data_IF_135927056670
#
_entry.id   IF_135927056670
#
_cell.length_a   1.000
_cell.length_b   1.000
_cell.length_c   1.000
_cell.angle_alpha   90.00
_cell.angle_beta   90.00
_cell.angle_gamma   90.00
#
_symmetry.space_group_name_H-M   'P 1'
#
loop_
_entity.id
_entity.type
_entity.pdbx_description
1 polymer ?
#
# COMPACT_ATOMS: atom_id res chain seq x y z
N UNK A 1 -35.25 -1.66 -9.26
CA UNK A 1 -34.11 -2.02 -9.71
C UNK A 1 -33.49 -0.25 -9.67
N UNK A 2 -33.73 0.89 -10.15
CA UNK A 2 -32.48 1.72 -9.54
C UNK A 2 -32.10 1.45 -7.94
N UNK A 3 -33.10 1.28 -7.44
CA UNK A 3 -32.16 1.24 -5.72
C UNK A 3 -31.36 -0.01 -5.26
N UNK A 4 -31.78 -0.94 -6.18
CA UNK A 4 -29.98 -1.82 -6.13
C UNK A 4 -29.04 -2.04 -7.00
N UNK A 5 -29.15 -0.90 -7.83
CA UNK A 5 -27.76 -0.81 -8.50
C UNK A 5 -26.89 0.72 -8.57
N UNK A 6 -27.55 1.58 -7.48
CA UNK A 6 -26.89 2.49 -6.87
C UNK A 6 -26.07 2.26 -5.95
N UNK A 7 -25.69 1.34 -4.78
CA UNK A 7 -24.61 1.02 -4.41
C UNK A 7 -23.36 0.43 -5.36
N UNK A 8 -23.54 0.16 -6.33
CA UNK A 8 -22.41 -0.30 -7.38
C UNK A 8 -21.99 0.70 -7.88
N UNK A 9 -22.52 1.85 -8.02
CA UNK A 9 -21.89 2.95 -8.37
C UNK A 9 -20.77 3.34 -7.45
N UNK A 10 -20.49 2.82 -5.65
CA UNK A 10 -20.09 3.18 -5.05
C UNK A 10 -18.57 2.13 -4.88
N UNK A 11 -18.83 1.22 -5.73
CA UNK A 11 -17.62 0.42 -5.32
C UNK A 11 -17.17 0.64 -7.31
N UNK A 12 -17.80 0.40 -7.75
CA UNK A 12 -17.48 1.60 -9.35
C UNK A 12 -16.10 2.60 -8.86
N UNK A 13 -16.79 3.61 -8.46
CA UNK A 13 -15.78 4.92 -8.26
C UNK A 13 -14.43 4.45 -7.38
N UNK A 14 -14.89 3.52 -6.59
CA UNK A 14 -13.69 2.79 -5.50
C UNK A 14 -12.86 2.09 -6.36
N UNK A 15 -13.02 1.95 -7.58
CA UNK A 15 -12.20 0.38 -8.43
C UNK A 15 -11.69 1.68 -9.02
N UNK A 16 -11.66 2.84 -9.61
CA UNK A 16 -11.50 3.55 -10.66
C UNK A 16 -10.72 4.52 -9.74
N UNK A 17 -10.90 4.92 -8.80
CA UNK A 17 -10.26 5.43 -7.73
C UNK A 17 -8.83 4.95 -7.52
N UNK A 18 -8.80 3.41 -7.58
CA UNK A 18 -7.49 2.77 -6.93
C UNK A 18 -7.11 2.28 -7.71
N UNK A 19 -7.65 2.34 -9.25
CA UNK A 19 -6.62 1.96 -10.74
C UNK A 19 -6.06 3.40 -10.73
N UNK A 20 -6.76 4.56 -10.38
CA UNK A 20 -6.39 5.90 -11.22
C UNK A 20 -5.15 6.95 -10.34
N UNK A 21 -5.34 6.42 -8.98
CA UNK A 21 -4.49 7.04 -8.01
C UNK A 21 -2.90 7.11 -8.57
N UNK A 22 -2.53 6.05 -8.62
CA UNK A 22 -1.50 5.75 -9.13
C UNK A 22 -0.63 6.95 -10.26
N UNK A 23 -1.03 7.04 -11.17
CA UNK A 23 -0.37 7.65 -12.24
C UNK A 23 -1.46 9.11 -11.57
N UNK A 24 -2.57 9.52 -11.86
CA UNK A 24 -3.33 11.21 -12.00
C UNK A 24 -4.00 10.89 -9.92
N UNK A 25 -3.08 11.55 -9.47
CA UNK A 25 -3.36 11.67 -7.94
C UNK A 25 -5.00 12.75 -7.82
N UNK A 26 -5.04 13.51 -8.49
CA UNK A 26 -6.12 14.05 -8.39
C UNK A 26 -7.29 13.50 -9.16
N UNK A 27 -7.23 13.45 -9.60
CA UNK A 27 -8.53 12.18 -10.44
C UNK A 27 -8.67 11.32 -9.54
N UNK A 28 -7.62 10.67 -8.92
CA UNK A 28 -8.09 9.25 -7.98
C UNK A 28 -8.55 9.65 -6.50
N UNK A 29 -8.11 10.58 -5.93
CA UNK A 29 -8.65 11.46 -5.04
C UNK A 29 -10.08 11.90 -5.41
N UNK A 30 -10.44 12.26 -6.02
CA UNK A 30 -12.06 12.81 -6.61
C UNK A 30 -12.76 11.90 -6.82
N UNK A 31 -12.41 10.40 -7.25
CA UNK A 31 -13.27 9.62 -7.59
C UNK A 31 -12.95 8.22 -5.99
N UNK A 32 -12.04 8.73 -5.10
CA UNK A 32 -12.62 8.55 -3.91
C UNK A 32 -13.06 9.59 -3.17
N UNK A 33 -13.41 10.70 -3.05
CA UNK A 33 -14.21 11.65 -2.86
C UNK A 33 -15.78 11.81 -3.34
N UNK A 34 -15.73 11.02 -4.23
CA UNK A 34 -17.29 10.61 -5.32
C UNK A 34 -17.72 8.98 -4.84
N UNK A 35 -16.55 8.39 -4.56
CA UNK A 35 -17.24 6.81 -3.39
C UNK A 35 -17.32 7.12 -2.31
N UNK A 36 -16.98 8.20 -1.33
CA UNK A 36 -17.39 8.52 0.01
C UNK A 36 -18.74 8.92 -0.04
N UNK A 37 -18.58 10.22 -0.71
CA UNK A 37 -20.45 10.69 -1.19
C UNK A 37 -21.54 9.81 -1.06
N UNK A 38 -21.47 9.36 -2.39
CA UNK A 38 -22.21 8.45 -2.92
C UNK A 38 -22.60 7.45 -1.57
N UNK A 39 -21.50 7.12 -0.56
CA UNK A 39 -22.11 6.17 0.21
C UNK A 39 -22.69 6.82 1.36
N UNK A 40 -22.48 8.35 1.94
CA UNK A 40 -22.62 8.81 2.75
C UNK A 40 -24.56 8.84 2.20
N UNK A 41 -24.84 9.90 1.08
CA UNK A 41 -25.87 9.63 0.04
C UNK A 41 -26.78 9.03 0.34
N UNK A 42 -26.29 7.33 0.42
CA UNK A 42 -27.33 5.79 0.38
C UNK A 42 -27.50 5.50 1.47
N UNK A 43 -26.81 5.66 2.28
CA UNK A 43 -26.78 5.46 3.87
C UNK A 43 -27.97 6.60 4.55
N UNK A 44 -27.38 7.49 4.22
CA UNK A 44 -28.44 8.60 4.92
C UNK A 44 -29.71 8.37 4.42
N UNK A 45 -30.61 7.87 2.51
CA UNK A 45 -31.97 7.39 2.32
C UNK A 45 -32.04 5.69 3.40
N UNK A 46 -31.39 5.21 3.82
CA UNK A 46 -31.33 3.53 4.51
C UNK A 46 -30.83 3.82 5.86
N UNK A 47 -31.10 4.72 6.76
CA UNK A 47 -30.47 4.76 7.86
C UNK A 47 -30.96 3.55 8.69
N UNK A 48 -32.25 3.28 8.70
CA UNK A 48 -32.98 2.32 9.21
C UNK A 48 -32.20 1.10 9.10
N UNK A 49 -32.24 0.68 8.35
CA UNK A 49 -31.88 -0.70 7.10
C UNK A 49 -30.12 -0.83 7.54
N UNK A 50 -29.25 -0.03 8.00
CA UNK A 50 -27.70 -0.04 8.07
C UNK A 50 -27.72 -1.34 9.16
N UNK A 51 -26.59 -2.17 9.18
CA UNK A 51 -26.37 -2.99 10.21
C UNK A 51 -25.26 -3.04 10.12
N UNK A 52 -24.51 -2.69 11.39
CA UNK A 52 -22.85 -2.51 11.57
C UNK A 52 -22.50 -3.93 12.68
N UNK A 53 -21.02 -4.41 12.38
CA UNK A 53 -20.98 -5.35 12.61
C UNK A 53 -19.31 -5.02 13.44
N UNK A 54 -19.12 -5.98 14.39
CA UNK A 54 -17.84 -5.65 15.55
C UNK A 54 -16.67 -5.26 14.60
N UNK A 55 -16.77 -6.33 13.58
CA UNK A 55 -15.28 -6.14 12.99
C UNK A 55 -15.32 -4.88 12.02
N UNK A 56 -16.61 -4.06 10.93
CA UNK A 56 -16.83 -2.55 11.16
C UNK A 56 -16.47 -1.59 11.66
N UNK A 57 -16.86 -1.89 13.26
CA UNK A 57 -16.51 -0.73 13.90
C UNK A 57 -14.85 -0.64 14.57
N UNK A 58 -13.89 -2.03 14.82
CA UNK A 58 -12.64 -2.09 15.30
C UNK A 58 -12.20 -1.46 13.96
N UNK A 59 -12.33 -1.48 12.73
CA UNK A 59 -11.51 -1.14 11.87
C UNK A 59 -11.69 0.29 11.61
N UNK A 60 -12.94 1.02 11.51
CA UNK A 60 -13.31 2.60 11.69
C UNK A 60 -12.69 2.99 12.73
N UNK A 61 -12.41 2.59 13.95
CA UNK A 61 -12.06 2.88 14.86
C UNK A 61 -10.35 3.34 14.94
N UNK A 62 -9.58 2.16 14.27
CA UNK A 62 -8.42 2.27 14.08
C UNK A 62 -7.70 3.55 13.18
N UNK A 63 -9.12 3.34 12.07
CA UNK A 63 -8.78 4.70 10.77
C UNK A 63 -8.63 5.91 11.20
N UNK A 64 -9.93 6.07 12.01
CA UNK A 64 -10.03 7.12 13.00
C UNK A 64 -9.15 7.77 13.74
N UNK A 65 -8.38 6.83 14.96
CA UNK A 65 -7.57 6.86 15.82
C UNK A 65 -6.15 7.73 15.07
N UNK A 66 -5.62 6.57 14.05
CA UNK A 66 -4.64 7.32 13.02
C UNK A 66 -4.57 8.77 12.26
N UNK A 67 -5.82 8.41 11.83
CA UNK A 67 -6.14 10.12 11.18
C UNK A 67 -5.85 10.93 11.75
N UNK A 68 -6.57 11.07 13.38
CA UNK A 68 -6.52 12.23 14.61
C UNK A 68 -4.94 11.90 14.84
N UNK A 69 -4.71 10.86 14.80
CA UNK A 69 -3.44 11.63 15.58
C UNK A 69 -2.36 11.73 14.29
N UNK A 70 -2.66 11.99 13.11
CA UNK A 70 -1.96 12.87 12.30
C UNK A 70 -2.51 14.13 12.14
N UNK A 71 -3.58 14.35 12.38
CA UNK A 71 -4.11 15.71 12.68
C UNK A 71 -3.60 16.63 13.75
N UNK A 72 -3.65 15.64 14.76
CA UNK A 72 -3.21 16.31 15.74
C UNK A 72 -1.64 16.45 15.63
N UNK A 73 -0.90 15.68 15.79
CA UNK A 73 0.39 16.36 15.10
C UNK A 73 0.64 17.56 14.19
N UNK A 74 -0.32 17.48 13.11
CA UNK A 74 0.10 18.47 11.94
C UNK A 74 -0.81 19.82 13.07
N UNK A 75 -1.66 20.22 13.67
CA UNK A 75 -2.12 20.93 14.75
C UNK A 75 -1.11 21.55 15.68
N UNK A 76 -0.58 20.74 16.44
CA UNK A 76 0.61 21.14 17.57
C UNK A 76 2.08 21.52 16.51
N UNK A 77 2.38 20.86 15.44
CA UNK A 77 3.67 21.48 14.70
C UNK A 77 3.07 21.87 13.28
N UNK A 78 2.53 22.99 12.99
CA UNK A 78 2.40 23.38 11.78
C UNK A 78 3.18 23.74 11.08
N UNK A 79 3.59 23.73 9.84
CA UNK A 79 4.68 23.66 8.84
C UNK A 79 4.92 25.26 8.77
N UNK A 80 6.36 24.99 9.03
CA UNK A 80 7.11 26.21 8.77
C UNK A 80 7.17 26.83 7.63
N UNK A 81 7.12 28.01 7.00
CA UNK A 81 7.24 28.42 5.69
C UNK A 81 8.86 28.32 5.30
N UNK A 82 9.82 28.40 5.86
CA UNK A 82 11.04 28.35 5.39
C UNK A 82 11.06 26.87 5.38
N UNK A 83 11.03 26.16 5.70
CA UNK A 83 11.93 24.85 6.51
C UNK A 83 10.48 23.92 6.13
N UNK A 84 10.19 23.06 4.88
CA UNK A 84 9.13 22.70 4.39
C UNK A 84 9.44 21.12 4.59
N UNK A 85 9.07 19.94 5.22
CA UNK A 85 9.33 18.87 5.51
C UNK A 85 8.36 17.58 4.84
N UNK A 86 8.54 16.47 3.92
CA UNK A 86 7.53 16.20 3.35
C UNK A 86 6.50 15.56 4.78
N UNK A 87 6.50 15.65 5.51
CA UNK A 87 5.44 14.78 7.00
C UNK A 87 4.51 16.75 6.90
N UNK A 88 5.02 17.40 7.25
CA UNK A 88 4.34 18.92 7.25
C UNK A 88 3.04 19.18 6.13
N UNK A 89 3.22 18.48 5.07
CA UNK A 89 2.50 18.82 4.15
C UNK A 89 1.59 17.22 3.72
N UNK A 90 2.09 16.40 4.18
CA UNK A 90 1.56 15.02 3.91
C UNK A 90 0.46 15.16 4.88
N UNK A 91 0.92 14.57 6.50
CA UNK A 91 -0.25 14.09 7.38
C UNK A 91 -1.22 15.04 8.08
N UNK A 92 -1.22 16.61 7.08
CA UNK A 92 -2.56 16.82 7.00
C UNK A 92 -3.89 16.07 6.49
N UNK A 93 -3.25 15.41 4.95
CA UNK A 93 -4.20 15.12 3.87
C UNK A 93 -4.35 13.76 4.44
N UNK A 94 -3.06 13.02 4.16
CA UNK A 94 -3.27 11.20 4.95
C UNK A 94 -4.25 11.39 5.91
N UNK A 95 -4.58 11.95 7.15
CA UNK A 95 -5.09 12.38 8.24
C UNK A 95 -6.40 12.12 7.79
N UNK A 96 -6.77 13.49 6.78
CA UNK A 96 -8.38 13.58 6.51
C UNK A 96 -9.32 12.31 5.83
N UNK A 97 -7.81 11.90 4.90
CA UNK A 97 -8.27 10.04 4.07
C UNK A 97 -8.71 9.74 5.25
N UNK A 98 -7.99 9.31 6.08
CA UNK A 98 -8.10 8.55 7.38
C UNK A 98 -9.53 8.35 7.85
N UNK A 99 -9.60 9.72 7.89
CA UNK A 99 -10.86 10.16 8.86
C UNK A 99 -12.16 10.01 8.08
N UNK A 100 -12.29 10.27 6.78
CA UNK A 100 -13.09 9.54 5.73
C UNK A 100 -13.48 8.00 5.31
N UNK A 101 -12.02 7.18 5.37
CA UNK A 101 -12.09 5.72 5.29
C UNK A 101 -12.92 5.41 6.41
N UNK A 102 -12.90 5.73 7.77
CA UNK A 102 -13.32 5.40 9.18
C UNK A 102 -14.74 5.68 8.87
N UNK A 103 -14.98 6.96 8.46
CA UNK A 103 -16.97 6.53 7.74
C UNK A 103 -17.24 5.24 6.90
N UNK A 104 -16.30 5.55 5.91
CA UNK A 104 -17.21 5.07 4.39
C UNK A 104 -16.65 3.64 4.36
N UNK A 105 -15.91 2.95 4.92
CA UNK A 105 -15.33 1.55 5.36
C UNK A 105 -16.54 0.90 6.13
N UNK A 106 -16.96 1.54 7.23
CA UNK A 106 -17.77 0.31 7.87
C UNK A 106 -19.60 0.64 7.34
N UNK A 107 -19.44 2.05 6.58
CA UNK A 107 -21.04 2.54 6.28
C UNK A 107 -21.11 1.73 4.59
N UNK A 108 -19.94 1.74 3.76
CA UNK A 108 -20.45 0.47 2.58
C UNK A 108 -20.48 -0.89 3.27
N UNK A 109 -19.82 -1.44 4.19
CA UNK A 109 -20.13 -2.44 4.31
C UNK A 109 -21.58 -2.65 5.30
N UNK A 110 -22.16 -1.93 5.86
CA UNK A 110 -23.46 -2.06 5.94
C UNK A 110 -24.40 -1.87 5.15
N UNK A 111 -24.07 -0.82 4.02
CA UNK A 111 -24.53 -0.83 2.98
C UNK A 111 -24.81 -2.17 1.88
N UNK A 112 -23.51 -3.13 1.35
CA UNK A 112 -23.77 -4.15 0.58
C UNK A 112 -23.93 -5.72 1.47
N UNK A 113 -24.94 -4.84 3.29
CA UNK A 113 -25.53 -6.18 3.39
C UNK A 113 -26.50 -6.08 3.22
N UNK A 114 -27.10 -4.96 2.54
CA UNK A 114 -28.55 -4.92 1.82
C UNK A 114 -29.11 -5.53 0.77
N UNK A 115 -27.95 -5.28 0.10
CA UNK A 115 -28.11 -5.80 -1.39
C UNK A 115 -28.37 -7.67 -1.76
N UNK A 116 -28.89 -7.54 -2.99
CA UNK A 116 -29.00 -8.92 -3.51
C UNK A 116 -27.54 -9.46 -4.34
N UNK A 117 -26.99 -10.61 -3.22
CA UNK A 117 -26.02 -10.76 -4.52
C UNK A 117 -25.78 -11.12 -5.95
N UNK A 118 -25.50 -10.07 -6.96
CA UNK A 118 -25.32 -10.17 -8.54
C UNK A 118 -24.77 -10.48 -8.65
N UNK A 119 -24.47 -10.56 -10.47
CA UNK A 119 -23.14 -11.28 -10.25
C UNK A 119 -22.14 -10.80 -10.51
N UNK A 120 -20.54 -11.18 -9.97
CA UNK A 120 -19.52 -9.93 -9.28
C UNK A 120 -18.43 -9.91 -10.72
N UNK A 121 -18.64 -10.33 -12.01
CA UNK A 121 -18.17 -10.65 -12.93
C UNK A 121 -17.14 -9.23 -13.73
N UNK A 122 -18.54 -8.45 -13.51
CA UNK A 122 -18.38 -6.88 -13.91
C UNK A 122 -17.04 -6.61 -13.32
N UNK A 123 -17.37 -6.43 -11.87
CA UNK A 123 -16.20 -5.76 -11.00
C UNK A 123 -14.86 -5.57 -11.15
N UNK A 124 -14.55 -7.81 -11.52
CA UNK A 124 -13.38 -8.56 -11.50
C UNK A 124 -13.15 -7.81 -13.10
N UNK A 125 -13.63 -7.97 -14.07
CA UNK A 125 -13.27 -7.27 -15.10
C UNK A 125 -12.61 -5.63 -15.58
N UNK A 126 -13.78 -4.91 -14.74
CA UNK A 126 -12.93 -3.50 -13.84
C UNK A 126 -11.72 -3.42 -13.47
N UNK A 127 -11.24 -4.25 -12.38
CA UNK A 127 -10.06 -4.23 -11.82
C UNK A 127 -9.04 -4.95 -12.79
N UNK A 128 -9.53 -6.11 -13.81
CA UNK A 128 -8.54 -6.61 -14.52
C UNK A 128 -8.12 -5.15 -15.77
N UNK A 129 -9.19 -4.52 -16.23
CA UNK A 129 -9.17 -3.33 -17.22
C UNK A 129 -8.04 -1.87 -16.06
N UNK A 130 -8.48 -1.98 -15.16
CA UNK A 130 -7.33 -0.93 -14.39
C UNK A 130 -6.32 -1.56 -14.26
N UNK A 131 -5.93 -2.85 -14.41
CA UNK A 131 -4.28 -3.27 -14.07
C UNK A 131 -3.55 -3.14 -15.69
N UNK A 132 -4.59 -3.63 -16.38
CA UNK A 132 -4.14 -3.31 -18.00
C UNK A 132 -3.71 -1.84 -18.11
N UNK A 133 -4.88 -0.77 -17.34
CA UNK A 133 -4.38 1.09 -17.48
C UNK A 133 -3.15 0.97 -17.10
N UNK A 134 -2.97 0.36 -16.16
CA UNK A 134 -1.57 0.44 -15.11
C UNK A 134 -0.31 0.27 -15.66
N UNK A 135 -0.46 -0.84 -16.35
CA UNK A 135 0.52 -1.67 -16.83
C UNK A 135 1.24 -1.40 -18.11
N UNK A 136 0.18 -0.59 -19.05
CA UNK A 136 -0.04 0.16 -20.39
C UNK A 136 0.64 1.66 -20.31
N UNK A 137 0.34 2.48 -18.98
CA UNK A 137 0.95 3.56 -18.17
C UNK A 137 2.27 3.50 -18.00
N UNK A 138 2.48 2.57 -17.37
CA UNK A 138 3.68 2.20 -17.12
C UNK A 138 5.08 1.45 -17.85
N UNK A 139 4.72 0.68 -18.90
CA UNK A 139 5.08 0.47 -19.92
C UNK A 139 5.52 1.58 -20.71
N UNK A 140 4.30 2.38 -21.09
CA UNK A 140 4.25 3.72 -22.19
C UNK A 140 5.76 5.01 -21.42
N UNK A 141 5.45 5.15 -19.99
CA UNK A 141 6.26 5.99 -19.46
C UNK A 141 7.47 5.51 -19.62
N UNK A 142 7.85 4.13 -19.46
CA UNK A 142 9.37 4.05 -19.27
C UNK A 142 10.06 3.90 -20.54
N UNK A 143 8.94 3.07 -21.59
CA UNK A 143 10.23 2.97 -23.26
C UNK A 143 9.82 4.59 -23.66
N UNK A 144 8.41 5.61 -23.60
CA UNK A 144 8.94 6.55 -24.74
C UNK A 144 8.88 7.88 -23.80
N UNK A 145 9.19 8.00 -22.02
CA UNK A 145 9.33 9.63 -21.44
C UNK A 145 10.76 9.02 -20.95
N UNK A 146 10.87 8.06 -19.88
CA UNK A 146 12.40 7.98 -19.26
C UNK A 146 13.01 6.64 -19.26
N UNK A 147 13.81 6.74 -19.60
CA UNK A 147 14.41 5.12 -19.88
C UNK A 147 15.28 4.92 -18.74
N UNK A 148 15.38 5.95 -17.13
CA UNK A 148 15.39 5.63 -16.23
C UNK A 148 14.84 4.57 -15.47
N UNK A 149 14.72 4.30 -14.35
CA UNK A 149 14.22 3.61 -13.41
C UNK A 149 12.75 4.17 -13.31
N UNK A 150 12.06 2.93 -13.27
CA UNK A 150 10.23 3.75 -13.44
C UNK A 150 9.75 4.65 -12.30
N UNK A 151 9.22 5.41 -12.40
CA UNK A 151 9.15 6.38 -11.89
C UNK A 151 7.18 7.07 -12.18
N UNK A 152 6.20 6.13 -11.84
CA UNK A 152 4.64 6.61 -11.93
C UNK A 152 4.16 7.77 -10.88
N UNK A 153 4.67 8.80 -11.69
CA UNK A 153 3.95 10.55 -10.69
C UNK A 153 4.61 10.78 -9.25
N UNK A 154 5.57 9.99 -8.82
CA UNK A 154 6.28 9.86 -7.59
C UNK A 154 7.60 9.14 -7.29
N UNK A 155 8.65 8.58 -6.47
CA UNK A 155 9.64 7.95 -6.24
C UNK A 155 9.25 6.26 -6.80
N UNK A 156 10.15 5.67 -7.21
CA UNK A 156 10.30 4.53 -8.05
C UNK A 156 9.74 3.65 -6.79
N UNK A 157 10.35 3.72 -5.80
CA UNK A 157 9.66 2.80 -4.51
C UNK A 157 8.41 2.79 -4.16
N UNK A 158 7.68 4.28 -4.23
CA UNK A 158 6.05 4.16 -3.84
C UNK A 158 5.43 3.33 -5.31
N UNK A 159 5.88 3.69 -6.55
CA UNK A 159 5.57 3.34 -7.53
C UNK A 159 5.22 2.17 -7.26
N UNK A 160 6.25 1.16 -7.06
CA UNK A 160 6.68 -0.09 -6.97
C UNK A 160 5.49 -0.58 -5.85
N UNK A 161 5.48 -0.19 -4.78
CA UNK A 161 4.53 -0.55 -3.70
C UNK A 161 2.67 -0.65 -4.15
N UNK A 162 2.60 0.97 -4.69
CA UNK A 162 1.22 0.93 -5.41
C UNK A 162 0.93 0.08 -6.51
N UNK A 163 1.77 -0.78 -7.18
CA UNK A 163 1.43 -1.53 -8.54
C UNK A 163 1.42 -2.49 -7.68
N UNK A 164 2.19 -2.99 -7.01
CA UNK A 164 2.62 -4.30 -6.29
C UNK A 164 0.78 -4.40 -5.88
N UNK A 165 0.16 -3.61 -4.91
CA UNK A 165 -0.62 -3.94 -4.09
C UNK A 165 -1.83 -3.78 -4.88
N UNK A 166 -1.67 -3.01 -6.10
CA UNK A 166 -2.91 -2.97 -7.18
C UNK A 166 -3.46 -4.63 -7.61
N UNK A 167 -2.00 -5.06 -8.25
CA UNK A 167 -1.96 -6.59 -8.76
C UNK A 167 -2.76 -7.39 -7.40
N UNK A 168 -2.07 -7.32 -6.54
CA UNK A 168 -2.54 -8.34 -5.58
C UNK A 168 -4.17 -8.41 -5.05
N UNK A 169 -4.70 -7.02 -5.12
CA UNK A 169 -6.27 -6.72 -4.97
C UNK A 169 -6.59 -7.28 -6.60
N UNK A 170 -5.96 -7.25 -7.36
CA UNK A 170 -6.46 -7.66 -8.66
C UNK A 170 -6.15 -9.34 -8.64
N UNK A 171 -5.42 -10.10 -8.37
CA UNK A 171 -5.16 -11.36 -8.03
C UNK A 171 -6.43 -11.95 -6.93
N UNK A 172 -6.65 -10.89 -6.03
CA UNK A 172 -7.74 -11.82 -5.05
C UNK A 172 -9.07 -11.79 -5.71
N UNK A 173 -9.80 -10.79 -6.69
CA UNK A 173 -10.61 -10.67 -7.06
C UNK A 173 -10.64 -11.62 -8.54
N UNK A 174 -9.60 -11.35 -9.13
CA UNK A 174 -9.41 -12.96 -10.37
C UNK A 174 -9.76 -14.23 -9.10
N UNK A 175 -9.17 -14.31 -8.20
CA UNK A 175 -9.41 -15.58 -6.76
C UNK A 175 -10.79 -15.90 -6.70
N UNK A 176 -11.47 -15.27 -6.74
CA UNK A 176 -12.96 -15.01 -6.21
C UNK A 176 -14.07 -15.18 -7.75
N UNK A 177 -13.63 -15.66 -8.75
CA UNK A 177 -14.30 -15.77 -9.76
C UNK A 177 -13.66 -17.02 -10.66
N UNK A 178 -14.87 -17.88 -11.35
CA UNK A 178 -14.53 -18.58 -12.25
C UNK A 178 -14.95 -18.29 -13.90
N UNK A 179 -13.76 -18.17 -14.24
CA UNK A 179 -13.51 -17.99 -16.16
C UNK A 179 -13.13 -18.30 -16.65
N UNK A 180 -13.61 -18.99 -18.09
CA UNK A 180 -13.10 -19.67 -19.09
C UNK A 180 -11.27 -20.02 -19.14
N UNK A 181 -10.56 -18.62 -19.36
CA UNK A 181 -9.58 -18.09 -19.17
C UNK A 181 -8.33 -17.83 -18.27
N UNK A 182 -9.18 -18.05 -16.98
CA UNK A 182 -9.01 -17.67 -15.38
C UNK A 182 -7.29 -17.61 -15.22
N UNK A 183 -6.31 -19.26 -15.79
CA UNK A 183 -5.37 -19.24 -15.02
C UNK A 183 -4.35 -18.73 -16.03
N UNK A 184 -4.78 -18.44 -17.46
CA UNK A 184 -4.06 -17.95 -18.31
C UNK A 184 -3.74 -16.74 -18.14
N UNK A 185 -5.06 -15.78 -17.55
CA UNK A 185 -5.45 -14.32 -17.16
C UNK A 185 -4.79 -14.35 -15.76
N UNK A 186 -4.75 -14.46 -15.01
CA UNK A 186 -3.63 -15.01 -13.67
C UNK A 186 -2.22 -14.69 -14.41
N UNK A 187 -1.72 -15.97 -15.14
CA UNK A 187 -0.79 -15.76 -15.59
C UNK A 187 0.02 -14.67 -16.32
N UNK A 188 -0.82 -13.43 -16.97
CA UNK A 188 -0.56 -13.06 -17.32
C UNK A 188 -0.09 -11.64 -16.96
N UNK A 189 -1.16 -11.42 -15.72
CA UNK A 189 -0.82 -10.48 -14.86
C UNK A 189 -0.02 -10.46 -14.01
N UNK A 190 0.78 -11.93 -13.71
CA UNK A 190 1.77 -12.12 -13.19
C UNK A 190 3.10 -11.47 -13.92
N UNK A 191 3.15 -12.33 -14.91
CA UNK A 191 4.16 -12.00 -15.93
C UNK A 191 4.39 -10.28 -15.89
N UNK A 192 3.44 -9.91 -16.05
CA UNK A 192 3.36 -8.23 -16.73
C UNK A 192 3.43 -7.42 -15.25
N UNK A 193 3.04 -8.16 -14.06
CA UNK A 193 3.56 -7.55 -12.68
C UNK A 193 4.87 -7.66 -12.15
N UNK A 194 5.54 -8.70 -12.67
CA UNK A 194 6.80 -8.36 -12.26
C UNK A 194 7.88 -8.20 -13.22
N UNK A 195 7.54 -7.81 -14.21
CA UNK A 195 8.36 -6.63 -15.83
C UNK A 195 7.90 -5.60 -15.02
N UNK A 196 6.94 -4.84 -14.68
CA UNK A 196 6.48 -3.47 -14.22
C UNK A 196 7.16 -3.30 -13.10
N UNK A 197 7.45 -4.09 -11.96
CA UNK A 197 8.26 -4.45 -10.90
C UNK A 197 9.67 -3.89 -10.96
N UNK A 198 9.83 -4.90 -11.75
CA UNK A 198 11.70 -5.14 -12.07
C UNK A 198 11.67 -3.99 -12.60
N UNK A 199 11.28 -3.28 -13.85
CA UNK A 199 11.48 -1.80 -14.15
C UNK A 199 11.40 -0.57 -13.29
N UNK A 200 10.84 -0.79 -12.47
CA UNK A 200 11.44 0.10 -10.77
C UNK A 200 12.34 0.25 -9.97
N UNK A 201 13.00 -1.12 -10.59
CA UNK A 201 14.12 -1.73 -9.79
C UNK A 201 14.31 -1.45 -8.06
N UNK A 202 13.04 -1.88 -7.21
CA UNK A 202 13.17 -1.61 -6.06
C UNK A 202 12.82 -2.92 -5.45
N UNK A 203 14.39 -3.09 -4.46
CA UNK A 203 14.84 -4.38 -4.09
C UNK A 203 13.56 -4.96 -3.21
N UNK A 204 13.03 -4.11 -1.95
CA UNK A 204 12.03 -5.03 -1.44
C UNK A 204 11.17 -5.11 -1.72
N UNK A 205 10.15 -4.59 -2.86
CA UNK A 205 9.19 -5.29 -3.46
C UNK A 205 9.48 -6.70 -4.18
N UNK A 206 10.87 -6.33 -4.79
CA UNK A 206 11.46 -7.94 -5.79
C UNK A 206 11.64 -8.91 -4.66
N UNK A 207 11.57 -8.39 -3.23
CA UNK A 207 11.43 -9.45 -2.17
C UNK A 207 10.75 -10.09 -1.82
N UNK A 208 9.75 -8.94 -1.38
CA UNK A 208 8.60 -9.86 -0.52
C UNK A 208 7.23 -9.63 -1.59
N UNK A 209 7.14 -9.11 -2.68
CA UNK A 209 5.85 -9.49 -4.26
C UNK A 209 5.73 -11.10 -3.69
N UNK A 210 7.11 -11.43 -4.44
CA UNK A 210 7.18 -12.94 -5.32
C UNK A 210 7.30 -14.03 -3.63
N UNK A 211 7.59 -13.46 -2.41
CA UNK A 211 7.24 -13.84 -1.07
C UNK A 211 5.71 -14.29 -0.51
N UNK A 212 4.80 -13.12 -0.85
CA UNK A 212 3.89 -13.04 -0.31
C UNK A 212 2.97 -14.12 -1.53
N UNK A 213 3.46 -13.91 -3.17
CA UNK A 213 2.97 -14.78 -4.32
C UNK A 213 3.24 -15.91 -3.36
N UNK A 214 4.32 -16.52 -3.49
CA UNK A 214 4.39 -18.14 -2.89
C UNK A 214 3.74 -19.14 -1.44
N UNK A 215 3.32 -17.43 -0.57
CA UNK A 215 3.03 -18.02 0.68
C UNK A 215 1.26 -18.19 0.80
N UNK A 216 1.11 -17.43 -0.58
CA UNK A 216 -0.69 -17.39 -1.10
C UNK A 216 -1.15 -18.85 -1.85
N UNK A 217 0.50 -19.04 -2.57
CA UNK A 217 0.13 -20.41 -3.21
C UNK A 217 -0.07 -21.59 -1.93
N UNK A 218 0.95 -21.66 -1.47
CA UNK A 218 1.02 -22.22 -0.35
C UNK A 218 -0.40 -22.95 0.29
N UNK A 219 -1.31 -21.81 0.69
CA UNK A 219 -2.13 -21.88 1.65
C UNK A 219 -3.67 -22.04 0.56
N UNK A 220 -3.16 -21.51 -0.41
CA UNK A 220 -4.54 -21.83 -1.60
C UNK A 220 -4.98 -23.16 -2.20
N UNK A 221 -6.23 -23.40 -2.50
CA UNK A 221 -6.70 -24.13 -3.15
C UNK A 221 -6.98 -24.21 -4.40
N UNK A 222 -6.76 -22.82 -4.54
CA UNK A 222 -7.20 -22.61 -5.95
C UNK A 222 -6.35 -23.56 -6.98
N UNK A 223 -5.71 -24.04 -7.22
CA UNK A 223 -4.27 -24.92 -8.41
C UNK A 223 -4.15 -25.78 -7.24
N UNK A 224 -3.58 -27.09 -8.20
CA UNK A 224 -2.66 -27.74 -7.56
C UNK A 224 -1.60 -27.42 -7.19
N UNK A 225 -0.64 -27.33 -6.15
CA UNK A 225 0.40 -26.49 -5.59
C UNK A 225 2.09 -26.13 -6.25
N UNK A 226 2.07 -27.93 -7.67
CA UNK A 226 3.02 -27.95 -8.02
C UNK A 226 3.26 -26.40 -9.49
N UNK A 227 1.81 -26.53 -9.95
CA UNK A 227 1.60 -25.94 -11.11
C UNK A 227 1.42 -24.33 -10.92
N UNK A 228 1.28 -23.84 -9.95
CA UNK A 228 1.33 -22.57 -9.56
C UNK A 228 2.45 -22.23 -8.88
N UNK A 229 3.06 -23.09 -8.42
CA UNK A 229 5.06 -22.54 -8.24
C UNK A 229 5.34 -22.56 -9.28
N UNK A 230 5.71 -23.75 -10.11
CA UNK A 230 6.20 -24.26 -11.26
C UNK A 230 5.95 -22.26 -12.31
N UNK A 231 4.18 -22.03 -12.30
CA UNK A 231 4.13 -20.99 -12.74
C UNK A 231 5.01 -19.45 -12.56
N UNK A 232 4.76 -19.52 -10.89
CA UNK A 232 5.73 -18.33 -10.35
C UNK A 232 6.60 -18.31 -10.58
N UNK A 233 8.04 -19.92 -10.51
CA UNK A 233 9.14 -19.63 -10.96
C UNK A 233 9.34 -19.43 -12.30
N UNK A 234 8.35 -19.90 -13.06
CA UNK A 234 8.58 -19.97 -14.52
C UNK A 234 8.47 -17.77 -14.83
N UNK A 235 7.48 -17.61 -14.61
CA UNK A 235 7.66 -16.09 -14.56
C UNK A 235 8.54 -15.21 -13.90
N UNK A 236 8.88 -15.61 -12.99
CA UNK A 236 10.18 -14.87 -11.92
C UNK A 236 11.33 -15.54 -12.91
N UNK A 237 11.82 -16.67 -13.15
CA UNK A 237 12.78 -16.95 -14.13
C UNK A 237 12.57 -16.46 -15.30
N UNK A 238 11.55 -16.22 -16.38
CA UNK A 238 11.72 -15.51 -17.33
C UNK A 238 11.49 -14.00 -17.39
N UNK A 239 11.36 -12.97 -15.60
CA UNK A 239 11.51 -11.88 -15.83
C UNK A 239 13.04 -11.88 -15.85
N UNK A 240 13.24 -12.52 -15.07
CA UNK A 240 14.91 -12.27 -14.52
C UNK A 240 16.38 -12.88 -16.09
N UNK A 241 15.85 -13.92 -16.99
CA UNK A 241 16.18 -14.03 -17.93
C UNK A 241 16.15 -13.04 -19.32
N UNK A 242 14.71 -11.98 -19.45
CA UNK A 242 14.68 -11.35 -20.03
C UNK A 242 15.65 -10.19 -20.16
N UNK A 243 15.42 -9.72 -18.63
CA UNK A 243 16.47 -8.68 -18.16
C UNK A 243 18.18 -8.60 -18.23
N UNK A 244 18.58 -10.14 -17.70
CA UNK A 244 19.76 -10.45 -17.92
C UNK A 244 20.26 -9.74 -19.11
N UNK A 245 18.83 -10.28 -20.37
CA UNK A 245 19.59 -9.96 -21.82
C UNK A 245 19.41 -8.54 -22.01
N UNK A 246 18.97 -7.51 -20.86
CA UNK A 246 18.49 -6.32 -21.61
C UNK A 246 19.55 -5.07 -20.29
N UNK A 247 20.02 -5.76 -19.57
CA UNK A 247 20.45 -5.31 -18.44
C UNK A 247 21.67 -5.76 -17.62
N UNK A 248 22.70 -6.12 -17.72
CA UNK A 248 23.96 -6.97 -17.38
C UNK A 248 24.22 -6.88 -15.97
N UNK A 249 23.47 -5.80 -15.24
CA UNK A 249 23.48 -5.15 -13.71
C UNK A 249 23.58 -5.77 -12.75
N UNK A 250 22.71 -7.05 -12.76
CA UNK A 250 21.98 -7.85 -11.13
C UNK A 250 22.67 -8.37 -10.26
N UNK A 251 23.66 -9.12 -11.19
CA UNK A 251 24.84 -10.09 -10.78
C UNK A 251 26.13 -8.79 -9.91
N UNK A 252 26.38 -7.86 -10.09
CA UNK A 252 27.17 -6.68 -9.22
C UNK A 252 26.50 -6.53 -8.15
N UNK A 253 24.78 -6.09 -7.87
CA UNK A 253 23.78 -5.38 -7.35
C UNK A 253 23.73 -6.12 -5.78
N UNK A 254 23.89 -7.81 -6.35
CA UNK A 254 23.60 -8.60 -5.03
C UNK A 254 24.82 -8.69 -4.25
N UNK A 255 25.77 -8.90 -4.76
CA UNK A 255 27.51 -9.16 -4.16
C UNK A 255 27.65 -7.71 -3.34
N UNK A 256 27.24 -6.19 -3.87
CA UNK A 256 27.27 -4.92 -3.61
C UNK A 256 26.36 -4.89 -2.07
N UNK A 257 24.90 -5.79 -1.89
CA UNK A 257 24.28 -5.49 -0.89
C UNK A 257 24.78 -6.48 0.31
N UNK A 258 25.21 -7.87 -0.02
CA UNK A 258 26.16 -8.51 1.14
C UNK A 258 27.59 -7.47 1.69
N UNK A 259 28.39 -7.45 0.62
CA UNK A 259 29.48 -6.43 0.91
C UNK A 259 29.12 -5.36 1.81
N UNK A 260 28.13 -4.70 1.30
CA UNK A 260 27.52 -2.98 2.50
C UNK A 260 27.50 -3.41 3.77
N UNK A 261 26.47 -4.59 3.78
CA UNK A 261 25.94 -5.71 4.93
C UNK A 261 27.47 -5.77 6.11
N UNK A 262 28.31 -6.55 5.27
CA UNK A 262 29.44 -6.83 6.15
C UNK A 262 30.53 -6.01 6.65
N UNK A 263 30.35 -4.97 5.93
CA UNK A 263 31.10 -3.47 5.94
C UNK A 263 30.60 -2.38 6.98
N UNK A 264 28.85 -2.56 7.07
CA UNK A 264 28.20 -1.40 8.03
C UNK A 264 29.09 -0.85 8.96
N UNK A 265 29.45 -1.33 9.74
CA UNK A 265 30.63 -1.16 11.12
C UNK A 265 31.39 -0.05 10.75
N UNK A 266 32.21 -0.32 9.82
CA UNK A 266 33.31 0.40 9.07
C UNK A 266 33.26 1.27 8.03
N UNK A 267 31.99 1.08 6.94
CA UNK A 267 31.73 1.84 6.25
C UNK A 267 30.12 1.62 6.08
N UNK A 268 29.18 3.15 6.61
CA UNK A 268 27.44 3.28 6.27
C UNK A 268 27.14 4.12 5.21
N UNK A 269 28.63 4.45 4.32
CA UNK A 269 27.57 5.30 3.66
C UNK A 269 26.98 4.75 2.42
N UNK A 270 26.19 3.78 2.37
CA UNK A 270 25.40 2.91 1.31
C UNK A 270 24.07 3.16 1.29
N UNK A 271 23.50 2.52 0.51
CA UNK A 271 21.91 2.85 0.41
C UNK A 271 21.20 1.94 1.57
N UNK A 272 21.50 0.80 2.21
CA UNK A 272 21.32 0.12 2.81
C UNK A 272 21.90 0.80 4.49
N UNK A 273 23.24 0.41 4.52
CA UNK A 273 23.86 1.91 5.84
C UNK A 273 23.19 2.84 6.47
N UNK A 274 22.26 3.58 5.17
CA UNK A 274 21.88 5.03 5.30
C UNK A 274 20.36 5.02 5.82
N UNK A 275 19.72 3.44 5.38
CA UNK A 275 18.57 3.29 6.01
C UNK A 275 18.52 2.88 7.50
N UNK A 276 19.78 1.66 8.01
CA UNK A 276 19.60 1.46 8.75
C UNK A 276 20.97 2.52 10.39
N UNK A 277 20.99 3.54 9.47
CA UNK A 277 21.55 4.40 10.35
C UNK A 277 20.38 5.48 10.59
N UNK A 278 19.46 5.84 9.71
CA UNK A 278 18.23 6.65 10.09
C UNK A 278 17.07 6.08 11.11
N UNK A 279 17.55 4.45 11.12
CA UNK A 279 16.67 3.61 12.09
C UNK A 279 16.96 3.57 13.10
N UNK A 280 18.17 3.83 13.59
CA UNK A 280 19.35 3.61 15.03
C UNK A 280 18.66 5.25 15.39
N UNK A 281 19.32 6.21 14.21
CA UNK A 281 18.96 7.65 15.18
C UNK A 281 17.34 7.66 15.50
N UNK A 282 16.77 7.18 14.58
CA UNK A 282 14.87 7.35 14.65
C UNK A 282 14.68 6.35 15.53
N UNK A 283 14.85 4.86 16.34
CA UNK A 283 14.76 4.73 17.69
C UNK A 283 14.87 5.45 18.80
N UNK A 284 16.62 5.94 18.81
CA UNK A 284 17.29 7.02 19.32
C UNK A 284 16.02 8.01 20.20
N UNK A 285 15.52 8.41 19.01
CA UNK A 285 14.84 9.58 19.57
C UNK A 285 13.55 9.19 19.88
N UNK A 286 12.74 8.50 19.73
CA UNK A 286 11.28 7.90 20.47
C UNK A 286 11.63 7.66 21.74
N UNK A 287 13.26 7.05 22.15
CA UNK A 287 12.96 7.16 23.33
C UNK A 287 13.56 8.26 24.20
N UNK A 288 14.13 9.40 23.66
CA UNK A 288 14.50 10.61 24.04
C UNK A 288 13.27 11.58 24.45
N UNK A 289 11.99 11.56 23.10
CA UNK A 289 10.81 12.43 23.35
C UNK A 289 9.63 11.25 22.95
N UNK A 290 9.56 10.59 23.63
CA UNK A 290 8.20 9.63 23.63
C UNK A 290 7.25 9.49 23.12
N UNK A 291 6.90 11.71 23.24
CA UNK A 291 5.60 12.15 22.66
C UNK A 291 5.84 12.74 21.52
N UNK A 292 6.96 12.81 20.60
CA UNK A 292 7.23 13.42 19.58
C UNK A 292 7.25 14.19 19.33
N UNK A 293 8.00 15.14 18.24
CA UNK A 293 8.71 16.50 17.86
C UNK A 293 8.04 16.76 16.75
N UNK A 294 8.15 18.51 16.47
CA UNK A 294 8.15 18.99 15.18
C UNK A 294 9.00 18.55 14.33
N UNK A 295 8.78 18.11 12.80
CA UNK A 295 9.52 17.85 11.12
C UNK A 295 11.16 18.18 11.66
N UNK A 296 11.17 20.15 11.88
CA UNK A 296 12.16 20.16 11.94
C UNK A 296 12.84 19.71 13.56
N UNK A 297 12.64 19.67 14.08
CA UNK A 297 13.12 19.60 15.67
C UNK A 297 13.53 18.02 15.07
N UNK A 298 12.75 17.28 14.71
CA UNK A 298 13.54 15.56 14.70
C UNK A 298 14.62 15.70 13.75
N UNK A 299 14.38 16.82 12.45
CA UNK A 299 15.73 16.74 11.67
C UNK A 299 17.21 17.17 12.39
N UNK A 300 17.26 18.22 13.19
CA UNK A 300 17.88 18.79 13.76
C UNK A 300 18.51 17.45 14.60
N UNK A 301 18.09 17.07 15.45
CA UNK A 301 18.23 15.98 16.65
C UNK A 301 18.53 14.89 16.00
N UNK A 302 18.22 14.58 14.62
CA UNK A 302 18.54 12.95 13.87
C UNK A 302 20.00 13.25 13.23
N UNK A 303 20.11 14.78 12.79
CA UNK A 303 20.92 15.28 12.09
C UNK A 303 22.30 15.12 13.12
N UNK A 304 22.06 15.44 14.45
CA UNK A 304 22.97 15.66 15.29
C UNK A 304 23.37 14.37 15.74
N UNK A 305 22.59 13.38 16.02
CA UNK A 305 22.58 11.57 16.44
C UNK A 305 23.62 11.13 15.19
N UNK A 306 23.74 11.15 13.89
CA UNK A 306 23.50 11.14 12.86
C UNK A 306 25.39 11.62 12.56
N UNK A 307 25.69 13.00 13.24
CA UNK A 307 27.20 12.80 13.39
C UNK A 307 27.58 12.19 14.48
N UNK A 308 26.88 12.06 15.74
CA UNK A 308 27.40 11.19 16.67
C UNK A 308 27.74 9.72 16.99
N UNK A 309 26.78 9.33 16.57
CA UNK A 309 26.57 7.71 16.47
C UNK A 309 26.81 6.61 14.95
N UNK A 310 26.72 7.94 13.76
CA UNK A 310 26.87 6.69 12.63
C UNK A 310 27.43 7.96 11.54
N UNK A 311 28.78 8.38 12.20
CA UNK A 311 29.85 8.64 11.51
C UNK A 311 29.74 9.54 10.56
N UNK A 312 28.58 10.44 10.82
CA UNK A 312 27.80 12.05 9.45
C UNK A 312 27.40 10.78 8.59
N UNK A 313 26.65 9.86 8.23
CA UNK A 313 25.85 9.49 6.89
C UNK A 313 25.45 10.62 6.21
N UNK A 314 26.23 10.98 5.35
CA UNK A 314 25.42 11.83 4.48
C UNK A 314 24.06 11.49 3.65
N UNK A 315 24.29 10.41 3.18
CA UNK A 315 23.18 10.05 2.47
C UNK A 315 22.12 10.13 4.03
N UNK A 316 22.01 9.39 4.89
CA UNK A 316 21.09 9.40 5.91
C UNK A 316 21.03 10.82 5.96
N UNK A 317 21.21 11.84 6.21
CA UNK A 317 20.88 13.17 6.39
C UNK A 317 20.30 13.91 5.17
N UNK A 318 20.42 13.18 4.06
CA UNK A 318 19.93 13.94 2.67
C UNK A 318 18.64 12.99 2.57
N UNK A 319 18.34 11.92 3.32
CA UNK A 319 16.86 11.38 2.64
C UNK A 319 16.04 11.70 4.03
N UNK A 320 16.29 11.81 5.45
CA UNK A 320 15.78 12.36 6.67
C UNK A 320 14.70 13.07 6.31
N UNK A 321 14.37 14.23 5.31
CA UNK A 321 13.84 15.11 4.95
C UNK A 321 12.65 14.50 4.55
N UNK A 322 12.82 13.76 4.15
CA UNK A 322 11.48 13.01 3.14
C UNK A 322 10.59 11.93 4.67
N UNK A 323 11.36 11.03 5.38
CA UNK A 323 11.00 10.20 5.58
C UNK A 323 11.98 9.12 5.99
N UNK A 324 11.97 8.47 7.22
CA UNK A 324 13.14 7.41 7.82
C UNK A 324 12.60 5.94 7.55
N UNK A 325 11.99 5.67 6.27
CA UNK A 325 11.87 4.17 5.44
C UNK A 325 11.54 3.37 6.45
N UNK A 326 10.29 3.54 7.36
CA UNK A 326 10.07 2.55 8.15
C UNK A 326 8.39 3.19 8.37
N UNK A 327 7.10 2.59 8.99
CA UNK A 327 6.35 3.56 9.18
C UNK A 327 6.11 3.38 10.65
N UNK A 328 6.68 2.82 11.08
CA UNK A 328 6.04 2.39 12.72
C UNK A 328 7.74 3.65 13.36
N UNK A 329 8.67 3.43 12.93
CA UNK A 329 9.59 4.56 13.10
C UNK A 329 9.52 6.24 12.63
N UNK A 330 9.02 6.39 11.75
CA UNK A 330 8.43 7.70 11.09
C UNK A 330 7.29 8.26 12.33
N UNK A 331 6.08 6.97 12.44
CA UNK A 331 5.06 7.51 13.49
C UNK A 331 5.32 7.51 14.72
N UNK A 332 6.25 7.34 15.77
CA UNK A 332 6.65 6.87 16.16
C UNK A 332 7.80 8.31 16.57
N UNK A 333 8.59 8.37 15.86
CA UNK A 333 9.60 9.56 16.26
C UNK A 333 8.88 11.18 15.67
N UNK A 334 8.33 11.14 14.93
CA UNK A 334 7.36 12.38 15.08
C UNK A 334 6.00 12.38 15.50
N UNK A 335 4.76 11.61 15.98
CA UNK A 335 4.21 11.35 16.73
C UNK A 335 4.08 11.05 18.11
N UNK A 336 4.55 10.42 18.74
CA UNK A 336 5.01 9.91 19.42
C UNK A 336 4.91 8.30 19.75
N UNK A 337 5.22 7.79 20.83
CA UNK A 337 4.62 6.31 21.13
C UNK A 337 3.00 5.50 20.93
N UNK A 338 2.59 6.20 21.50
CA UNK A 338 1.08 6.24 21.30
C UNK A 338 0.77 6.10 19.97
N UNK A 339 0.97 7.18 19.05
CA UNK A 339 0.30 7.00 17.10
C UNK A 339 1.46 5.66 16.23
N UNK A 340 2.33 5.15 17.09
CA UNK A 340 3.02 3.88 16.92
C UNK A 340 2.01 2.71 17.57
N UNK A 341 1.43 2.71 18.82
CA UNK A 341 0.38 1.73 19.27
C UNK A 341 -0.60 1.62 18.62
N UNK A 342 -1.12 2.84 17.81
CA UNK A 342 -3.13 3.10 17.20
C UNK A 342 -2.18 2.37 15.68
N UNK A 343 -1.12 2.56 15.27
CA UNK A 343 -0.37 2.22 14.00
C UNK A 343 -0.70 0.41 14.11
N UNK A 344 0.04 -0.21 14.79
CA UNK A 344 0.14 -1.43 14.79
C UNK A 344 -1.52 -2.26 15.23
N UNK A 345 -1.92 -1.35 16.50
CA UNK A 345 -3.79 -1.87 16.42
C UNK A 345 -4.36 -1.40 15.15
N UNK A 346 -4.03 -0.66 14.29
CA UNK A 346 -4.81 -0.70 12.65
C UNK A 346 -4.32 -1.86 12.04
N UNK A 347 -2.92 -2.18 12.02
CA UNK A 347 -2.36 -3.70 11.52
C UNK A 347 -3.51 -4.77 11.69
N UNK A 348 -3.98 -5.07 12.75
CA UNK A 348 -4.24 -5.61 13.76
C UNK A 348 -6.00 -5.96 13.57
N UNK A 349 -6.14 -4.73 13.18
CA UNK A 349 -7.58 -4.52 12.85
C UNK A 349 -7.92 -4.83 11.16
N UNK A 350 -6.98 -4.38 10.63
CA UNK A 350 -7.15 -5.16 9.25
C UNK A 350 -6.85 -6.40 9.30
N UNK A 351 -6.19 -6.97 9.86
CA UNK A 351 -6.59 -8.62 9.92
C UNK A 351 -7.38 -9.60 10.74
N UNK A 352 -8.06 -8.90 11.57
CA UNK A 352 -9.10 -8.98 12.24
C UNK A 352 -10.56 -8.24 11.18
N UNK A 353 -10.45 -7.75 10.75
CA UNK A 353 -11.94 -7.14 9.86
C UNK A 353 -12.11 -8.57 8.26
N UNK A 354 -10.52 -8.40 7.78
CA UNK A 354 -10.42 -9.76 6.67
C UNK A 354 -10.72 -10.80 7.00
N UNK A 355 -10.05 -11.26 8.22
CA UNK A 355 -10.34 -12.64 9.00
C UNK A 355 -11.63 -12.68 9.61
N UNK A 356 -12.49 -12.04 9.67
CA UNK A 356 -13.81 -11.79 10.27
C UNK A 356 -14.74 -11.87 9.13
N UNK A 357 -14.31 -11.54 8.14
CA UNK A 357 -15.55 -11.38 7.10
C UNK A 357 -14.95 -12.94 6.28
N UNK A 358 -15.07 -13.55 6.81
CA UNK A 358 -14.38 -15.05 6.06
C UNK A 358 -13.88 -14.64 4.16
N UNK A 359 -13.90 -13.49 4.04
CA UNK A 359 -12.83 -13.69 3.06
C UNK A 359 -11.70 -14.93 2.49
N UNK A 360 -11.92 -15.20 1.28
CA UNK A 360 -10.51 -16.18 0.89
C UNK A 360 -9.55 -16.20 1.60
N UNK A 361 -8.71 -17.56 2.62
CA UNK A 361 -7.88 -17.19 3.19
C UNK A 361 -6.51 -16.61 2.78
N UNK A 362 -6.64 -16.67 1.39
CA UNK A 362 -5.57 -15.45 0.24
C UNK A 362 -5.94 -14.00 0.86
N UNK A 363 -7.21 -13.21 1.17
CA UNK A 363 -7.41 -11.77 0.80
C UNK A 363 -6.63 -11.26 1.94
N UNK A 364 -6.24 -12.05 3.83
CA UNK A 364 -5.71 -11.60 4.59
C UNK A 364 -3.83 -11.72 3.64
N UNK A 365 -3.76 -12.46 2.97
CA UNK A 365 -2.47 -12.47 2.40
C UNK A 365 -2.31 -11.58 1.06
N UNK A 366 -3.14 -11.24 0.25
CA UNK A 366 -3.50 -9.95 -0.60
C UNK A 366 -3.30 -8.89 -0.21
N UNK A 367 -4.14 -8.20 0.73
CA UNK A 367 -3.94 -7.32 1.35
C UNK A 367 -3.44 -6.56 2.64
N UNK A 368 -3.45 -7.51 3.55
CA UNK A 368 -2.53 -7.23 4.76
C UNK A 368 -1.23 -7.31 4.83
N UNK A 369 -0.63 -8.00 3.80
CA UNK A 369 0.49 -8.85 3.62
C UNK A 369 1.53 -7.24 3.39
N UNK A 370 1.11 -6.79 2.24
CA UNK A 370 2.06 -6.08 1.41
C UNK A 370 1.63 -4.45 2.47
N UNK A 371 1.07 -4.62 3.19
CA UNK A 371 1.01 -2.82 3.97
C UNK A 371 1.54 -3.44 4.72
N UNK A 372 2.31 -4.29 5.51
CA UNK A 372 2.35 -4.26 6.76
C UNK A 372 4.27 -4.72 6.54
N UNK A 373 4.17 -5.43 5.16
CA UNK A 373 5.90 -5.84 4.87
C UNK A 373 6.41 -4.56 4.31
N UNK A 374 6.11 -3.98 3.68
CA UNK A 374 6.70 -3.01 2.75
C UNK A 374 6.33 -1.74 3.84
N UNK A 375 5.62 -1.29 4.61
CA UNK A 375 5.70 -0.57 5.78
C UNK A 375 6.75 -0.72 7.08
N UNK A 376 6.79 -1.98 6.83
CA UNK A 376 8.55 -2.43 7.87
C UNK A 376 9.53 -2.16 6.94
N UNK A 377 9.81 -1.40 5.81
CA UNK A 377 10.88 -1.04 4.79
C UNK A 377 10.93 0.06 4.05
N UNK A 378 9.60 0.53 4.28
CA UNK A 378 9.26 2.10 4.25
C UNK A 378 8.34 2.42 4.94
N UNK A 379 7.67 3.81 4.09
CA UNK A 379 7.03 4.52 4.96
C UNK A 379 5.57 5.10 4.08
N UNK A 380 4.46 4.00 4.12
CA UNK A 380 3.41 4.07 3.23
C UNK A 380 2.46 4.84 3.72
N UNK A 381 2.25 5.16 5.32
CA UNK A 381 1.26 6.13 5.47
C UNK A 381 1.53 7.82 5.76
N UNK A 382 2.61 8.05 5.18
CA UNK A 382 2.69 9.16 5.01
C UNK A 382 1.97 9.78 3.44
N UNK A 383 2.23 8.94 2.53
CA UNK A 383 2.14 9.28 1.28
C UNK A 383 0.12 9.22 1.01
N UNK A 384 -0.03 10.25 0.46
CA UNK A 384 -1.72 10.22 0.14
C UNK A 384 -2.57 9.29 -0.94
N UNK A 385 -1.40 9.18 -1.80
CA UNK A 385 -1.61 7.66 -2.63
C UNK A 385 -1.79 6.49 -2.47
N UNK A 386 -1.17 6.28 -1.18
CA UNK A 386 -1.17 4.94 -0.76
C UNK A 386 -2.16 4.78 0.14
N UNK A 387 -3.15 6.01 1.12
CA UNK A 387 -3.96 5.91 2.22
C UNK A 387 -5.57 5.87 1.08
N UNK A 388 -5.59 6.99 -0.53
CA UNK A 388 -6.27 6.35 -0.61
C UNK A 388 -6.60 4.69 -1.46
N UNK A 389 -5.57 4.35 -1.95
CA UNK A 389 -5.90 3.17 -2.72
C UNK A 389 -6.13 1.83 -1.46
N UNK A 390 -5.05 2.22 -0.26
CA UNK A 390 -5.88 1.33 0.86
C UNK A 390 -7.32 1.00 1.56
N UNK A 391 -7.66 2.44 1.75
CA UNK A 391 -8.88 2.55 1.86
C UNK A 391 -10.13 2.16 0.57
N UNK A 392 -9.75 2.29 -0.63
CA UNK A 392 -10.24 1.57 -1.35
C UNK A 392 -10.62 0.26 -2.03
N UNK A 393 -9.39 -0.16 -1.21
CA UNK A 393 -8.85 -2.07 -1.56
C UNK A 393 -10.07 -2.45 -0.27
N UNK A 394 -9.91 -1.46 0.90
CA UNK A 394 -11.01 -2.65 1.76
C UNK A 394 -12.44 -2.46 1.99
N UNK A 395 -12.66 -1.24 1.09
CA UNK A 395 -13.96 -0.67 -0.06
C UNK A 395 -13.90 -1.96 -1.04
N UNK A 396 -13.37 -2.32 -1.67
CA UNK A 396 -13.53 -3.14 -2.33
C UNK A 396 -13.33 -4.76 -2.09
N UNK A 397 -12.25 -4.97 -1.02
CA UNK A 397 -12.65 -6.51 -0.74
C UNK A 397 -14.46 -6.97 -0.44
N UNK A 398 -14.80 -6.02 0.42
CA UNK A 398 -16.02 -6.28 1.00
C UNK A 398 -17.13 -6.41 0.04
N UNK A 399 -17.06 -5.44 -1.24
CA UNK A 399 -18.01 -5.22 -1.86
C UNK A 399 -17.82 -6.87 -3.19
N UNK A 400 -16.79 -7.34 -3.38
CA UNK A 400 -16.68 -8.37 -4.11
C UNK A 400 -16.56 -9.82 -3.24
N UNK A 401 -16.23 -9.92 -1.87
CA UNK A 401 -17.19 -10.87 -1.36
C UNK A 401 -18.61 -11.31 -1.15
N UNK A 402 -19.11 -9.83 -1.08
CA UNK A 402 -21.09 -10.30 -1.28
C UNK A 402 -21.54 -10.24 -2.22
N UNK A 403 -20.82 -10.33 -3.63
CA UNK A 403 -21.67 -10.08 -5.00
C UNK A 403 -20.83 -11.91 -5.26
N UNK A 404 -22.24 -12.11 -5.41
CA UNK A 404 -22.36 -14.21 -5.61
C UNK A 404 -21.25 -14.22 -6.74
N UNK A 405 -20.12 -15.52 -6.33
CA UNK A 405 -19.21 -15.79 -7.36
C UNK A 405 -19.99 -17.02 -7.42
N UNK A 406 -20.73 -17.13 -8.63
CA UNK A 406 -21.17 -17.95 -9.12
C UNK A 406 -20.35 -19.54 -9.51
N UNK A 407 -20.50 -20.34 -8.65
CA UNK A 407 -19.55 -21.84 -9.47
C UNK A 407 -20.33 -22.11 -10.99
#
# INVERSE_FOLDING_TARGET
MIKEKFPLLILLSAILACAVVTPEKTMGRNLFYLSAVLSVGYAAFNIKNLRFKKEDAVIALFLFLMGSSQLLWTYRFPANAAEIYMADVSYGRTGIYLIVGAIVVPLVSAIFRMITPSQGRFFNYLLLLGFTYLTLYALHFHFFISEDRLRIGNSATLSAYLYAFYTMITLYALACIEMRYRKQIIFAVLVFSFWVIFLTQTRSVLLFYPAILIYALLKSSMMSKSKMIVLCLVSLLASLVIIEFVFPTIKTRAVDAVTELSEYQSDNNTSLGARLSMWHTGIYEIYRHPGGVSSQQRYEILSQLMQEKEHGNPEGIRNMVYHLHNDLIETMSLQGVFAGVILLGLYAAMIFYVYRKKVLSCAVIFLCAPVILFGSVDTLFIHDRFIVMFITSLIICTGIHRIKQVR
#
